data_IF_298790034538
#
_entry.id   IF_298790034538
#
_cell.length_a   1.000
_cell.length_b   1.000
_cell.length_c   1.000
_cell.angle_alpha   90.00
_cell.angle_beta   90.00
_cell.angle_gamma   90.00
#
_symmetry.space_group_name_H-M   'P 1'
#
loop_
_entity.id
_entity.type
_entity.pdbx_description
1 polymer ?
#
# COMPACT_ATOMS: atom_id res chain seq x y z
N UNK A 1 -11.09 32.59 -13.22
CA UNK A 1 -11.88 34.19 -12.80
C UNK A 1 -11.30 35.44 -12.98
N UNK A 2 -9.71 35.64 -12.71
CA UNK A 2 -8.70 36.80 -12.79
C UNK A 2 -8.79 37.12 -14.83
N UNK A 3 -8.69 36.24 -15.53
CA UNK A 3 -9.12 36.46 -16.95
C UNK A 3 -10.65 36.76 -17.72
N UNK A 4 -11.32 36.78 -16.80
CA UNK A 4 -12.73 37.22 -17.06
C UNK A 4 -12.84 38.48 -16.36
N UNK A 5 -12.01 38.90 -15.40
CA UNK A 5 -11.93 40.41 -15.00
C UNK A 5 -11.48 41.26 -15.96
N UNK A 6 -10.66 41.01 -16.57
CA UNK A 6 -9.70 41.28 -18.08
C UNK A 6 -10.42 41.81 -19.02
N UNK A 7 -11.31 40.91 -19.06
CA UNK A 7 -12.10 41.00 -20.58
C UNK A 7 -12.93 41.41 -20.58
N UNK A 8 -13.80 41.62 -19.24
CA UNK A 8 -14.78 42.82 -19.00
C UNK A 8 -14.12 43.90 -18.22
N UNK A 9 -12.93 44.43 -18.80
CA UNK A 9 -12.50 45.52 -18.38
C UNK A 9 -12.37 46.30 -16.97
N UNK A 10 -12.64 44.93 -16.26
CA UNK A 10 -12.94 45.89 -14.35
C UNK A 10 -11.23 46.03 -13.91
N UNK A 11 -10.50 44.66 -14.64
CA UNK A 11 -8.55 45.14 -14.47
C UNK A 11 -8.33 45.51 -15.20
N UNK A 12 -7.04 46.23 -15.17
CA UNK A 12 -5.94 46.46 -16.32
C UNK A 12 -4.96 45.46 -16.73
N UNK A 13 -4.79 44.36 -15.67
CA UNK A 13 -4.16 43.29 -16.05
C UNK A 13 -4.02 42.63 -15.12
N UNK A 14 -4.06 40.90 -15.37
CA UNK A 14 -4.21 39.66 -14.79
C UNK A 14 -3.29 39.14 -13.23
N UNK A 15 -3.60 39.83 -12.27
CA UNK A 15 -2.39 39.40 -11.35
C UNK A 15 -1.77 37.98 -10.92
N UNK A 16 -2.77 36.98 -11.26
CA UNK A 16 -1.93 35.17 -11.27
C UNK A 16 -0.99 35.28 -12.36
N UNK A 17 -0.14 36.35 -13.55
CA UNK A 17 0.48 36.21 -14.45
C UNK A 17 1.64 36.71 -13.75
N UNK A 18 1.91 36.78 -12.59
CA UNK A 18 2.65 37.80 -12.00
C UNK A 18 3.08 36.46 -10.76
N UNK A 19 2.43 35.20 -10.47
CA UNK A 19 2.79 34.20 -9.70
C UNK A 19 3.42 33.61 -10.53
N UNK A 20 4.97 33.09 -10.35
CA UNK A 20 5.99 32.59 -10.75
C UNK A 20 5.06 30.58 -10.57
N UNK A 21 4.73 29.65 -11.37
CA UNK A 21 4.90 28.47 -11.26
C UNK A 21 5.33 28.00 -10.61
N UNK A 22 4.96 27.17 -9.28
CA UNK A 22 5.82 26.55 -8.31
C UNK A 22 7.15 25.38 -9.16
N UNK A 23 8.36 25.41 -9.17
CA UNK A 23 8.86 24.51 -9.94
C UNK A 23 8.59 23.17 -9.09
N UNK A 24 7.66 21.91 -9.73
CA UNK A 24 7.74 21.04 -9.52
C UNK A 24 9.39 20.24 -8.58
N UNK A 25 9.11 19.93 -8.10
CA UNK A 25 10.45 19.08 -7.09
C UNK A 25 10.45 17.94 -8.12
N UNK A 26 12.04 17.19 -8.38
CA UNK A 26 11.89 16.42 -9.03
C UNK A 26 11.54 14.97 -8.35
N UNK A 27 10.65 14.37 -9.26
CA UNK A 27 9.80 13.26 -8.34
C UNK A 27 10.45 11.95 -8.76
N UNK A 28 10.70 11.52 -7.70
CA UNK A 28 11.20 10.06 -7.04
C UNK A 28 10.21 9.19 -7.90
N UNK A 29 11.06 8.19 -9.21
CA UNK A 29 10.38 6.96 -9.86
C UNK A 29 9.49 7.06 -8.84
N UNK A 30 8.28 6.81 -9.84
CA UNK A 30 6.80 6.58 -9.77
C UNK A 30 6.34 4.94 -9.87
N UNK A 31 7.66 4.28 -10.16
CA UNK A 31 7.80 2.91 -10.34
C UNK A 31 9.89 2.74 -9.67
N UNK A 32 9.41 1.44 -9.23
CA UNK A 32 10.43 0.55 -8.35
C UNK A 32 10.89 -0.20 -9.68
N UNK A 33 12.15 -0.64 -9.95
CA UNK A 33 12.36 -1.94 -10.45
C UNK A 33 12.61 -3.28 -9.91
N UNK A 34 12.34 -4.06 -10.57
CA UNK A 34 12.12 -5.13 -10.20
C UNK A 34 13.46 -6.06 -9.28
N UNK A 35 14.56 -5.62 -9.29
CA UNK A 35 15.44 -5.98 -8.58
C UNK A 35 15.41 -5.13 -6.84
N UNK A 36 14.96 -3.45 -7.14
CA UNK A 36 14.32 -3.22 -5.83
C UNK A 36 13.34 -3.80 -5.31
N UNK A 37 12.73 -4.23 -6.02
CA UNK A 37 11.37 -4.62 -5.37
C UNK A 37 11.58 -5.82 -4.86
N UNK A 38 12.21 -6.76 -5.32
CA UNK A 38 13.07 -8.26 -4.81
C UNK A 38 14.02 -7.68 -3.29
N UNK A 39 14.90 -6.74 -3.73
CA UNK A 39 15.74 -6.10 -2.11
C UNK A 39 15.02 -5.75 -1.18
N UNK A 40 13.64 -4.72 -2.04
CA UNK A 40 12.92 -4.57 -0.38
C UNK A 40 11.95 -5.58 0.24
N UNK A 41 11.97 -6.51 -0.27
CA UNK A 41 10.79 -7.74 -0.07
C UNK A 41 11.76 -8.45 0.88
N UNK A 42 12.93 -8.81 0.12
CA UNK A 42 14.01 -9.83 0.77
C UNK A 42 14.57 -9.20 2.00
N UNK A 43 14.86 -8.06 2.11
CA UNK A 43 15.47 -7.48 3.14
C UNK A 43 14.55 -7.08 4.69
N UNK A 44 13.56 -7.62 4.01
CA UNK A 44 12.79 -7.49 5.41
C UNK A 44 13.05 -7.95 7.03
N UNK A 45 13.63 -7.74 8.14
CA UNK A 45 13.53 -9.17 9.20
C UNK A 45 12.24 -9.58 9.57
N UNK A 46 12.43 -11.18 9.16
CA UNK A 46 11.38 -11.82 9.56
C UNK A 46 11.20 -13.18 10.56
N UNK A 47 11.74 -12.28 11.99
CA UNK A 47 11.82 -12.68 13.27
C UNK A 47 11.00 -12.84 14.48
N UNK A 48 10.24 -11.33 14.43
CA UNK A 48 9.60 -11.08 15.66
C UNK A 48 8.52 -11.14 15.11
N UNK A 49 7.05 -10.88 16.19
CA UNK A 49 5.35 -11.17 15.36
C UNK A 49 5.61 -9.71 14.31
N UNK A 50 5.91 -8.57 15.25
CA UNK A 50 5.56 -7.28 14.26
C UNK A 50 6.27 -7.29 13.21
N UNK A 51 7.63 -7.82 12.78
CA UNK A 51 8.65 -8.01 11.62
C UNK A 51 7.78 -8.65 10.31
N UNK A 52 7.36 -10.20 10.94
CA UNK A 52 6.69 -10.93 10.23
C UNK A 52 5.52 -10.40 9.62
N UNK A 53 4.41 -9.15 11.02
CA UNK A 53 3.43 -8.63 10.08
C UNK A 53 3.78 -7.46 8.84
N UNK A 54 4.92 -6.89 9.06
CA UNK A 54 5.41 -5.79 8.39
C UNK A 54 6.30 -6.41 6.83
N UNK A 55 6.53 -7.37 7.00
CA UNK A 55 6.89 -8.51 5.82
C UNK A 55 5.84 -8.74 5.15
N UNK A 56 4.40 -9.47 5.74
CA UNK A 56 3.44 -9.94 5.04
C UNK A 56 3.11 -8.43 4.37
N UNK A 57 2.79 -7.92 5.08
CA UNK A 57 1.97 -6.59 4.64
C UNK A 57 2.77 -5.51 3.28
N UNK A 58 4.10 -5.90 2.95
CA UNK A 58 4.42 -5.33 1.85
C UNK A 58 4.63 -6.75 0.63
N UNK A 59 4.41 -7.91 0.55
CA UNK A 59 4.13 -9.11 0.07
C UNK A 59 2.82 -8.56 -0.22
N UNK A 60 1.55 -8.45 0.61
CA UNK A 60 0.73 -8.64 0.12
C UNK A 60 0.05 -7.24 -1.05
N UNK A 61 0.80 -6.08 -0.21
CA UNK A 61 0.99 -4.81 -1.06
C UNK A 61 1.19 -4.76 -2.44
N UNK A 62 2.36 -5.73 -2.40
CA UNK A 62 2.88 -6.27 -4.06
C UNK A 62 2.38 -6.72 -4.68
N UNK A 63 2.11 -8.71 -4.13
CA UNK A 63 2.18 -9.28 -4.77
C UNK A 63 0.11 -8.81 -5.07
N UNK A 64 -0.86 -8.46 -4.60
CA UNK A 64 -2.01 -8.86 -4.82
C UNK A 64 -2.21 -7.09 -5.44
N UNK A 65 -1.29 -6.26 -5.17
CA UNK A 65 -1.35 -4.68 -5.69
C UNK A 65 -2.84 -3.90 -5.39
N UNK A 66 -2.55 -4.18 -4.23
CA UNK A 66 -4.05 -3.42 -3.44
C UNK A 66 -3.85 -2.57 -2.72
N UNK A 67 -5.14 -1.16 -2.83
CA UNK A 67 -4.44 -0.14 -2.19
C UNK A 67 -4.25 0.26 -0.60
N UNK A 68 -3.83 0.87 -0.14
CA UNK A 68 -3.84 0.67 1.82
C UNK A 68 -5.02 0.80 2.20
N UNK A 69 -6.10 1.29 1.70
CA UNK A 69 -7.53 1.27 2.14
C UNK A 69 -7.80 0.17 2.29
N UNK A 70 -8.03 -0.86 0.95
CA UNK A 70 -8.34 -2.28 1.25
C UNK A 70 -7.44 -3.37 1.88
N UNK A 71 -6.29 -2.64 2.00
CA UNK A 71 -4.90 -3.79 2.90
C UNK A 71 -5.97 -3.73 4.36
N UNK A 72 -5.56 -2.49 5.12
CA UNK A 72 -6.41 -2.39 6.21
C UNK A 72 -7.61 -2.66 6.74
N UNK A 73 -8.66 -2.82 5.24
CA UNK A 73 -9.85 -2.89 5.60
C UNK A 73 -10.40 -4.55 5.26
N UNK A 74 -9.20 -5.64 4.89
CA UNK A 74 -9.38 -6.86 4.94
C UNK A 74 -9.61 -7.32 6.31
N UNK A 75 -10.59 -8.46 6.44
CA UNK A 75 -11.11 -9.00 7.73
C UNK A 75 -10.37 -10.38 7.08
N UNK A 76 -10.66 -11.94 8.04
CA UNK A 76 -10.27 -12.91 7.87
C UNK A 76 -11.06 -13.64 7.29
N UNK A 77 -12.29 -13.11 7.13
CA UNK A 77 -13.40 -14.11 5.87
C UNK A 77 -13.24 -13.82 5.06
N UNK A 78 -12.04 -12.53 4.74
CA UNK A 78 -11.93 -12.27 3.01
C UNK A 78 -11.02 -12.70 2.36
N UNK A 79 -10.08 -13.37 3.15
CA UNK A 79 -9.36 -14.57 2.76
C UNK A 79 -9.72 -15.76 2.16
N UNK A 80 -9.45 -16.11 0.99
CA UNK A 80 -10.01 -17.17 0.37
C UNK A 80 -8.86 -17.86 -0.08
N UNK A 81 -8.41 -18.84 0.90
CA UNK A 81 -6.65 -19.70 0.57
C UNK A 81 -7.00 -20.47 -0.52
N UNK A 82 -8.35 -21.50 -0.51
CA UNK A 82 -8.51 -22.59 -1.32
C UNK A 82 -9.20 -21.44 -2.95
N UNK A 83 -9.74 -20.52 -3.07
CA UNK A 83 -9.66 -19.77 -4.69
C UNK A 83 -8.90 -19.22 -4.95
N UNK A 84 -7.55 -19.16 -3.71
CA UNK A 84 -6.04 -17.81 -4.04
C UNK A 84 -7.11 -16.43 -4.59
N UNK A 85 -8.05 -16.12 -3.82
CA UNK A 85 -8.59 -14.62 -3.83
C UNK A 85 -8.49 -13.86 -2.67
N UNK A 86 -8.04 -12.52 -2.41
CA UNK A 86 -8.93 -11.82 -1.56
C UNK A 86 -10.25 -11.02 -2.09
N UNK A 87 -11.03 -11.03 -0.81
CA UNK A 87 -12.26 -10.19 -1.35
C UNK A 87 -11.99 -8.86 -0.76
N UNK A 88 -12.03 -7.82 -1.48
CA UNK A 88 -11.51 -6.41 -0.87
C UNK A 88 -12.63 -5.46 -1.05
N UNK A 89 -12.92 -4.08 -1.00
CA UNK A 89 -14.12 -3.46 -0.93
C UNK A 89 -13.51 -2.57 -1.22
N UNK A 90 -13.63 -1.79 -3.13
CA UNK A 90 -13.24 -0.84 -3.42
C UNK A 90 -14.32 0.21 -3.52
N UNK A 91 -13.77 1.52 -3.89
CA UNK A 91 -14.93 2.69 -3.84
C UNK A 91 -16.27 2.70 -4.15
N UNK A 92 -17.19 3.12 -3.70
CA UNK A 92 -18.57 3.27 -3.30
C UNK A 92 -19.27 1.51 -3.31
N UNK A 93 -18.70 0.79 -1.97
CA UNK A 93 -18.53 -0.31 -1.68
C UNK A 93 -18.87 -1.52 -2.30
N UNK A 94 -18.16 -1.41 -3.77
CA UNK A 94 -18.21 -2.65 -4.73
C UNK A 94 -17.14 -3.77 -4.28
N UNK A 95 -17.79 -5.25 -3.87
CA UNK A 95 -16.44 -5.93 -3.87
C UNK A 95 -15.80 -6.47 -4.92
N UNK A 96 -14.84 -6.72 -5.12
CA UNK A 96 -14.22 -7.44 -6.36
C UNK A 96 -13.23 -8.62 -5.29
N UNK A 97 -13.33 -8.94 -6.43
CA UNK A 97 -12.28 -10.29 -6.06
C UNK A 97 -10.42 -10.23 -6.48
N UNK A 98 -9.58 -10.31 -6.19
CA UNK A 98 -7.95 -9.68 -6.31
C UNK A 98 -6.95 -11.27 -6.43
N UNK A 99 -6.91 -11.22 -7.29
CA UNK A 99 -5.96 -12.32 -6.89
C UNK A 99 -4.54 -12.45 -5.79
N UNK A 100 -4.82 -13.86 -5.23
CA UNK A 100 -3.30 -13.98 -4.13
C UNK A 100 -3.18 -15.34 -4.35
N UNK A 101 -1.73 -15.52 -4.33
CA UNK A 101 -0.85 -16.19 -4.55
C UNK A 101 0.13 -16.79 -4.51
N UNK A 102 1.22 -17.85 -4.58
CA UNK A 102 2.50 -17.15 -4.42
C UNK A 102 2.80 -16.78 -2.75
N UNK A 103 3.94 -15.99 -3.03
CA UNK A 103 4.74 -15.94 -1.49
C UNK A 103 3.61 -15.17 -0.80
N UNK A 104 2.64 -14.39 -1.13
CA UNK A 104 2.16 -13.47 -0.61
C UNK A 104 1.32 -14.50 0.22
N UNK A 105 0.45 -15.71 -0.20
CA UNK A 105 -0.21 -16.61 0.27
C UNK A 105 0.87 -17.04 1.84
N UNK A 106 1.51 -17.76 1.64
CA UNK A 106 3.38 -18.35 2.49
C UNK A 106 3.09 -17.22 3.90
N UNK A 107 3.10 -15.90 3.46
CA UNK A 107 3.68 -15.11 4.36
C UNK A 107 1.75 -14.70 5.12
N UNK A 108 1.06 -14.73 4.52
CA UNK A 108 -0.29 -14.60 5.23
C UNK A 108 -0.48 -15.79 5.92
N UNK A 109 -0.12 -17.16 5.85
CA UNK A 109 0.28 -18.30 6.39
C UNK A 109 0.66 -17.98 7.79
N UNK A 110 2.42 -17.82 7.20
CA UNK A 110 2.75 -17.83 8.75
C UNK A 110 2.81 -16.31 9.39
N UNK A 111 2.09 -15.64 8.99
CA UNK A 111 1.73 -14.32 9.28
C UNK A 111 0.12 -15.02 10.91
N UNK A 112 -0.40 -15.52 9.57
CA UNK A 112 -1.48 -16.22 11.21
C UNK A 112 -1.26 -16.67 11.86
N UNK A 113 -0.24 -17.68 11.48
CA UNK A 113 -0.11 -18.74 12.63
C UNK A 113 1.15 -18.86 13.69
N UNK A 114 2.38 -17.70 13.08
CA UNK A 114 3.15 -17.41 14.27
C UNK A 114 3.46 -16.03 14.69
N UNK A 115 2.01 -15.15 14.06
CA UNK A 115 2.48 -13.84 14.27
C UNK A 115 0.76 -12.87 14.80
N UNK A 116 0.34 -13.16 14.45
CA UNK A 116 -1.22 -12.34 14.85
C UNK A 116 -1.49 -13.21 16.01
N UNK A 117 -1.55 -14.64 16.79
CA UNK A 117 -1.77 -14.96 17.87
C UNK A 117 -0.77 -14.25 19.12
N UNK A 118 0.26 -13.99 18.96
CA UNK A 118 0.84 -12.79 19.92
C UNK A 118 0.25 -11.35 19.85
N UNK A 119 -0.34 -11.21 18.85
CA UNK A 119 -0.62 -9.54 19.07
C UNK A 119 -2.52 -9.43 19.10
N UNK A 120 -2.69 -10.54 19.29
CA UNK A 120 -4.31 -10.85 20.25
C UNK A 120 -4.70 -11.15 21.01
N UNK A 121 -3.51 -11.66 22.03
CA UNK A 121 -3.01 -12.30 23.41
C UNK A 121 -3.46 -11.38 24.61
N UNK A 122 -3.64 -10.12 24.48
CA UNK A 122 -4.36 -9.30 25.16
C UNK A 122 -5.49 -8.35 25.11
N UNK A 123 -6.69 -9.12 24.33
CA UNK A 123 -8.05 -8.98 24.32
C UNK A 123 -9.25 -9.64 24.64
N UNK A 124 -10.21 -9.32 25.34
CA UNK A 124 -10.45 -10.44 25.67
C UNK A 124 -12.34 -10.89 24.38
N UNK A 125 -12.22 -9.65 22.99
CA UNK A 125 -12.44 -9.99 21.76
C UNK A 125 -11.98 -9.64 20.55
N UNK A 126 -11.23 -10.62 20.00
CA UNK A 126 -10.34 -10.70 18.72
C UNK A 126 -11.12 -9.70 17.94
N UNK A 127 -10.05 -9.01 17.04
CA UNK A 127 -10.25 -8.00 16.38
C UNK A 127 -11.12 -9.00 14.93
N UNK A 128 -11.90 -8.52 14.12
CA UNK A 128 -11.85 -9.61 12.85
C UNK A 128 -10.75 -9.19 11.67
N UNK A 129 -10.26 -8.09 11.62
CA UNK A 129 -9.05 -7.74 10.59
C UNK A 129 -7.78 -8.59 10.49
N UNK A 130 -7.58 -8.72 9.27
CA UNK A 130 -6.36 -9.52 9.21
C UNK A 130 -5.28 -8.89 9.62
N UNK A 131 -4.76 -8.01 9.32
CA UNK A 131 -3.93 -7.19 10.15
C UNK A 131 -3.76 -6.43 11.36
N UNK A 132 -3.57 -6.69 12.45
CA UNK A 132 -3.17 -5.95 13.70
C UNK A 132 -2.21 -5.12 13.99
N UNK A 133 -2.41 -4.05 14.26
CA UNK A 133 -1.55 -3.26 15.54
C UNK A 133 -1.01 -3.99 16.58
N UNK A 134 -0.01 -3.03 17.14
CA UNK A 134 1.08 -3.84 18.44
C UNK A 134 0.28 -3.91 19.45
N UNK A 135 -1.38 -3.56 19.26
CA UNK A 135 -2.36 -3.36 20.85
C UNK A 135 -3.37 -4.13 20.39
N UNK A 136 -3.70 -4.79 19.33
CA UNK A 136 -4.59 -5.97 18.85
C UNK A 136 -5.80 -5.89 17.93
N UNK A 137 -5.67 -3.83 17.80
CA UNK A 137 -6.61 -3.34 17.16
C UNK A 137 -6.42 -3.70 15.73
N UNK A 138 -7.33 -3.10 14.83
CA UNK A 138 -7.24 -2.96 13.04
C UNK A 138 -6.02 -1.68 12.94
N UNK A 139 -5.26 -2.49 12.31
CA UNK A 139 -3.73 -1.88 11.38
C UNK A 139 -4.41 -0.58 10.92
N UNK A 140 -4.13 0.87 10.90
CA UNK A 140 -4.20 1.98 10.58
C UNK A 140 -3.65 2.16 9.41
N UNK A 141 -4.10 3.00 8.48
CA UNK A 141 -3.29 3.32 7.14
C UNK A 141 -2.35 4.21 7.72
N UNK A 142 -2.30 4.87 8.13
CA UNK A 142 -0.55 5.63 8.91
C UNK A 142 0.76 4.72 8.90
N UNK A 143 -0.01 3.49 9.95
CA UNK A 143 1.17 2.48 10.26
C UNK A 143 1.78 1.64 9.63
N UNK A 144 0.74 1.83 8.18
CA UNK A 144 1.07 0.85 6.95
C UNK A 144 2.21 1.67 6.21
N UNK A 145 1.51 2.92 6.17
CA UNK A 145 2.44 4.44 5.45
C UNK A 145 3.62 4.08 6.39
N UNK A 146 4.12 3.97 7.34
CA UNK A 146 5.30 3.70 8.15
C UNK A 146 6.46 3.04 8.18
N UNK A 147 5.96 1.58 7.49
CA UNK A 147 5.89 0.27 7.68
C UNK A 147 6.50 0.54 5.88
N UNK A 148 6.42 1.09 4.60
CA UNK A 148 6.76 0.90 3.50
C UNK A 148 7.76 1.94 3.77
N UNK A 149 7.72 3.00 4.38
CA UNK A 149 9.09 4.40 4.33
C UNK A 149 9.82 3.38 5.06
N UNK A 150 10.07 3.08 6.01
CA UNK A 150 10.98 2.14 6.96
C UNK A 150 11.49 1.27 5.93
N UNK A 151 10.76 -0.08 5.36
CA UNK A 151 11.40 -0.55 4.43
C UNK A 151 12.14 -0.09 3.02
N UNK A 152 11.35 1.21 2.63
CA UNK A 152 12.32 1.81 1.60
C UNK A 152 14.00 2.04 1.89
N UNK A 153 13.74 2.90 3.46
CA UNK A 153 14.83 3.07 3.84
C UNK A 153 16.07 2.39 4.08
N UNK A 154 15.85 1.08 4.33
CA UNK A 154 16.37 0.17 4.28
C UNK A 154 17.11 -0.08 3.09
N UNK A 155 16.61 0.09 1.99
CA UNK A 155 17.40 -0.26 0.88
C UNK A 155 18.05 1.14 0.00
N UNK A 156 17.70 2.23 1.02
CA UNK A 156 18.53 3.68 0.59
C UNK A 156 17.13 4.45 -0.25
N UNK A 157 16.06 4.24 -0.32
CA UNK A 157 14.92 4.76 -0.96
C UNK A 157 14.28 5.78 -0.05
N UNK A 158 14.31 6.86 -0.51
CA UNK A 158 13.92 7.85 0.83
C UNK A 158 12.20 8.04 0.35
N UNK A 159 11.36 8.67 1.43
CA UNK A 159 9.90 8.88 1.06
C UNK A 159 9.27 7.59 0.17
N UNK A 160 9.25 6.51 0.80
CA UNK A 160 8.57 4.90 -0.26
C UNK A 160 7.32 5.12 0.18
N UNK A 161 5.94 5.52 -0.47
CA UNK A 161 5.53 5.17 -0.67
C UNK A 161 4.23 3.84 -0.58
N UNK A 162 3.09 3.75 -0.62
CA UNK A 162 1.95 2.18 -1.24
C UNK A 162 1.77 2.58 -1.79
N UNK A 163 1.17 3.52 -2.73
CA UNK A 163 1.18 3.78 -4.05
C UNK A 163 2.37 3.73 -5.12
N UNK A 164 3.47 3.77 -4.95
CA UNK A 164 4.65 3.53 -5.66
C UNK A 164 4.19 1.78 -5.73
N UNK A 165 4.57 1.20 -4.81
CA UNK A 165 4.14 -0.42 -4.60
C UNK A 165 3.32 -1.23 -5.86
N UNK A 166 1.98 -0.39 -5.48
CA UNK A 166 0.95 -0.61 -6.37
C UNK A 166 1.47 -0.37 -7.63
N UNK A 167 1.78 1.07 -8.32
CA UNK A 167 2.34 1.43 -9.38
C UNK A 167 3.37 0.70 -10.07
N UNK A 168 4.20 0.01 -9.61
CA UNK A 168 5.56 -0.77 -9.41
C UNK A 168 4.31 -2.30 -9.67
N UNK A 169 3.51 -2.53 -9.30
CA UNK A 169 3.22 -4.03 -9.48
C UNK A 169 2.29 -3.73 -10.89
N UNK A 170 1.47 -3.07 -10.98
CA UNK A 170 0.85 -2.92 -12.20
C UNK A 170 1.09 -2.69 -13.35
N UNK A 171 2.73 -2.29 -13.35
CA UNK A 171 3.67 -2.27 -14.07
C UNK A 171 4.52 -3.29 -14.94
N UNK A 172 4.81 -4.05 -13.87
CA UNK A 172 5.13 -5.24 -14.06
C UNK A 172 5.13 -6.23 -14.48
N UNK A 173 3.42 -5.87 -14.11
CA UNK A 173 2.59 -7.09 -14.50
C UNK A 173 2.34 -6.93 -16.27
N UNK A 174 2.34 -5.82 -16.63
CA UNK A 174 1.88 -5.20 -17.95
C UNK A 174 3.40 -5.66 -19.08
N UNK A 175 4.49 -5.43 -17.81
CA UNK A 175 5.49 -5.97 -18.67
C UNK A 175 6.00 -7.20 -18.79
N UNK A 176 5.18 -8.16 -18.01
CA UNK A 176 5.21 -9.70 -18.26
C UNK A 176 4.12 -10.09 -19.13
N UNK A 177 3.45 -9.19 -19.38
CA UNK A 177 2.54 -9.76 -20.55
C UNK A 177 0.91 -10.17 -20.44
N UNK A 178 0.49 -9.35 -19.27
CA UNK A 178 -0.80 -9.45 -18.91
C UNK A 178 -1.77 -8.35 -19.23
N UNK A 179 -2.82 -8.77 -19.64
CA UNK A 179 -3.61 -7.74 -20.22
C UNK A 179 -4.86 -7.16 -18.57
N UNK A 180 -4.87 -5.82 -19.09
CA UNK A 180 -5.44 -5.43 -17.59
C UNK A 180 -7.08 -5.03 -17.90
#
# INVERSE_FOLDING_TARGET
YHKFLVRENLVSKDPAQMVGIPQKPEKLPDVLSINQVCSLLDGMPFVTPLEIRDATILEVLYGCGLRVSELVGLDLDRVRFDEGTLRVLGKGSKERLVPFSGLAIEHVQIYLQDSRPYLTCSKAHPSPALFLNARGGRLSRQSVHKVVEKAGLRIGIKNLHPHTLRHSFATHLLEGGADL
#
